data_IF_925920101924
#
_entry.id   IF_925920101924
#
_cell.length_a   1.000
_cell.length_b   1.000
_cell.length_c   1.000
_cell.angle_alpha   90.00
_cell.angle_beta   90.00
_cell.angle_gamma   90.00
#
_symmetry.space_group_name_H-M   'P 1'
#
loop_
_entity.id
_entity.type
_entity.pdbx_description
1 polymer ?
#
# COMPACT_ATOMS: atom_id res chain seq x y z
N UNK A 1 3.18 -32.31 -66.14
CA UNK A 1 3.84 -31.54 -65.13
C UNK A 1 3.30 -30.32 -64.41
N UNK A 2 2.27 -29.77 -64.14
CA UNK A 2 1.87 -28.95 -63.40
C UNK A 2 2.46 -28.11 -62.50
N UNK A 3 3.65 -27.00 -63.13
CA UNK A 3 4.18 -26.21 -61.90
C UNK A 3 3.12 -24.94 -61.27
N UNK A 4 2.99 -25.74 -59.57
CA UNK A 4 2.52 -24.78 -59.21
C UNK A 4 3.58 -23.29 -58.82
N UNK A 5 2.85 -22.49 -59.07
CA UNK A 5 3.75 -20.87 -58.53
C UNK A 5 3.50 -20.59 -57.40
N UNK A 6 3.92 -20.30 -56.07
CA UNK A 6 3.79 -20.42 -54.90
C UNK A 6 4.05 -18.73 -54.78
N UNK A 7 3.02 -17.59 -54.74
CA UNK A 7 2.49 -16.46 -54.84
C UNK A 7 3.22 -16.38 -53.23
N UNK A 8 4.21 -15.91 -52.84
CA UNK A 8 4.61 -15.65 -51.09
C UNK A 8 3.94 -14.12 -51.16
N UNK A 9 2.99 -13.88 -50.91
CA UNK A 9 2.81 -12.33 -50.54
C UNK A 9 3.44 -11.54 -49.23
N UNK A 10 4.48 -11.08 -49.85
CA UNK A 10 5.17 -10.21 -48.93
C UNK A 10 4.09 -8.98 -48.06
N UNK A 11 3.76 -9.54 -47.22
CA UNK A 11 3.16 -8.86 -46.15
C UNK A 11 3.99 -7.71 -45.37
N UNK A 12 3.91 -6.28 -45.80
CA UNK A 12 4.87 -5.39 -45.39
C UNK A 12 5.03 -5.17 -43.89
N UNK A 13 5.66 -5.51 -42.88
CA UNK A 13 5.92 -5.33 -41.72
C UNK A 13 5.39 -3.76 -41.31
N UNK A 14 4.41 -3.45 -40.68
CA UNK A 14 4.07 -2.29 -40.25
C UNK A 14 4.99 -2.24 -39.29
N UNK A 15 6.51 -1.52 -39.46
CA UNK A 15 7.17 -1.23 -38.34
C UNK A 15 6.67 0.03 -37.15
N UNK A 16 5.83 -0.59 -36.16
CA UNK A 16 4.96 0.58 -35.27
C UNK A 16 5.99 0.63 -34.63
N UNK A 17 6.71 2.39 -34.79
CA UNK A 17 7.58 2.62 -34.08
C UNK A 17 7.59 2.36 -32.42
N UNK A 18 8.87 1.91 -31.63
CA UNK A 18 8.41 1.41 -30.81
C UNK A 18 8.50 2.84 -29.73
N UNK A 19 7.65 3.28 -28.40
CA UNK A 19 7.80 4.15 -27.44
C UNK A 19 9.06 4.89 -27.12
N UNK A 20 9.35 5.47 -27.30
CA UNK A 20 10.79 6.06 -26.71
C UNK A 20 10.90 5.72 -25.34
N UNK A 21 12.30 5.29 -24.68
CA UNK A 21 11.94 5.20 -23.38
C UNK A 21 13.03 6.63 -22.90
N UNK A 22 12.19 7.20 -21.88
CA UNK A 22 13.66 8.35 -21.35
C UNK A 22 13.45 8.19 -20.08
N UNK A 23 15.14 8.48 -19.25
CA UNK A 23 14.70 8.99 -18.08
C UNK A 23 14.11 9.73 -17.37
N UNK A 24 13.75 9.73 -15.81
CA UNK A 24 13.15 10.69 -15.28
C UNK A 24 12.87 12.21 -15.27
N UNK A 25 14.08 12.75 -15.41
CA UNK A 25 14.74 13.87 -15.79
C UNK A 25 14.77 14.47 -17.17
N UNK A 26 15.07 13.57 -18.14
CA UNK A 26 14.37 13.85 -19.66
C UNK A 26 12.81 14.23 -19.48
N UNK A 27 12.10 13.08 -19.34
CA UNK A 27 10.61 13.11 -19.15
C UNK A 27 10.03 14.34 -18.66
N UNK A 28 10.70 14.73 -17.46
CA UNK A 28 9.99 16.25 -16.73
C UNK A 28 10.73 17.41 -17.46
N UNK A 29 11.36 17.59 -18.67
CA UNK A 29 11.98 18.36 -19.82
C UNK A 29 10.75 18.79 -20.61
N UNK A 30 10.02 17.71 -20.93
CA UNK A 30 8.82 17.72 -21.71
C UNK A 30 7.98 19.27 -21.63
N UNK A 31 7.97 19.15 -23.14
CA UNK A 31 6.46 20.62 -22.85
C UNK A 31 5.06 20.71 -23.01
N UNK A 32 4.27 20.79 -21.97
CA UNK A 32 2.81 20.38 -21.50
C UNK A 32 1.97 19.92 -23.03
N UNK A 33 2.18 20.92 -23.91
CA UNK A 33 1.82 20.25 -25.36
C UNK A 33 1.94 19.08 -25.83
N UNK A 34 3.03 18.41 -25.23
CA UNK A 34 3.60 17.00 -25.64
C UNK A 34 2.39 15.86 -26.04
N UNK A 35 1.32 15.43 -26.68
CA UNK A 35 0.69 14.64 -26.82
C UNK A 35 1.11 12.93 -26.72
N UNK A 36 2.53 12.55 -26.85
CA UNK A 36 3.24 11.46 -27.17
C UNK A 36 3.23 10.70 -25.66
N UNK A 37 2.99 9.26 -26.19
CA UNK A 37 3.11 8.54 -24.44
C UNK A 37 4.70 8.14 -24.79
N UNK A 38 5.53 7.93 -23.21
CA UNK A 38 7.09 7.69 -23.36
C UNK A 38 6.56 6.76 -22.18
N UNK A 39 8.04 5.31 -22.49
CA UNK A 39 8.37 4.70 -22.04
C UNK A 39 9.60 5.23 -20.50
N UNK A 40 9.03 5.41 -19.41
CA UNK A 40 9.54 5.44 -18.04
C UNK A 40 9.97 4.26 -16.98
N UNK A 41 11.08 3.88 -17.05
CA UNK A 41 11.54 2.76 -16.06
C UNK A 41 11.96 3.41 -14.68
N UNK A 42 11.69 2.76 -13.58
CA UNK A 42 12.29 3.52 -12.27
C UNK A 42 12.09 2.36 -11.03
N UNK A 43 12.10 2.53 -10.22
CA UNK A 43 11.78 1.77 -8.59
C UNK A 43 10.85 2.57 -8.18
N UNK A 44 9.54 1.93 -7.62
CA UNK A 44 8.39 2.34 -6.73
C UNK A 44 9.51 3.35 -5.58
N UNK A 45 9.28 4.45 -5.46
CA UNK A 45 10.06 4.67 -4.05
C UNK A 45 8.91 5.18 -3.16
N UNK A 46 7.71 6.05 -3.28
CA UNK A 46 6.29 5.81 -2.51
C UNK A 46 5.44 5.40 -2.88
N UNK A 47 4.33 4.66 -2.85
CA UNK A 47 2.99 4.63 -3.41
C UNK A 47 1.52 5.74 -2.58
N UNK A 48 1.48 6.62 -3.30
CA UNK A 48 0.68 7.83 -2.87
C UNK A 48 -0.66 7.67 -2.52
N UNK A 49 -1.56 6.92 -3.73
CA UNK A 49 -2.76 6.46 -3.51
C UNK A 49 -3.14 5.13 -4.01
N UNK A 50 -3.66 4.24 -3.26
CA UNK A 50 -4.17 3.08 -3.83
C UNK A 50 -5.32 3.24 -4.86
N UNK A 51 -6.18 4.11 -3.99
CA UNK A 51 -7.30 4.67 -5.14
C UNK A 51 -7.49 5.29 -6.40
N UNK A 52 -6.50 6.49 -6.54
CA UNK A 52 -6.25 7.25 -7.31
C UNK A 52 -5.26 6.17 -8.25
N UNK A 53 -4.31 5.28 -8.29
CA UNK A 53 -2.54 4.38 -8.79
C UNK A 53 -2.08 5.41 -8.90
N UNK A 54 -1.95 6.59 -7.94
CA UNK A 54 -0.55 7.20 -8.08
C UNK A 54 0.57 6.63 -7.03
N UNK A 55 1.53 7.19 -7.37
CA UNK A 55 3.12 6.75 -6.74
C UNK A 55 4.18 7.31 -7.44
N UNK A 56 4.90 7.66 -6.39
CA UNK A 56 6.59 8.13 -6.69
C UNK A 56 7.14 7.07 -7.50
N UNK A 57 7.62 7.16 -8.82
CA UNK A 57 8.61 6.28 -9.82
C UNK A 57 10.00 6.81 -9.56
N UNK A 58 10.81 6.25 -9.50
CA UNK A 58 12.22 6.87 -9.32
C UNK A 58 13.67 6.62 -10.16
N UNK A 59 14.35 6.69 -11.12
CA UNK A 59 15.62 6.38 -11.53
C UNK A 59 17.03 7.37 -10.85
N UNK A 60 17.81 7.09 -11.42
CA UNK A 60 19.04 7.55 -10.75
C UNK A 60 19.21 9.42 -10.93
N UNK A 61 18.32 9.79 -11.86
CA UNK A 61 18.13 10.73 -12.49
C UNK A 61 17.37 11.79 -11.50
N UNK A 62 16.12 11.17 -10.92
CA UNK A 62 15.10 11.94 -10.06
C UNK A 62 13.78 10.89 -10.00
N UNK A 63 12.87 11.71 -9.60
CA UNK A 63 11.71 10.91 -9.26
C UNK A 63 10.36 11.99 -10.27
N UNK A 64 10.13 10.99 -10.15
CA UNK A 64 8.28 11.33 -11.20
C UNK A 64 7.11 11.18 -10.68
N UNK A 65 6.43 11.84 -10.22
CA UNK A 65 4.77 11.14 -10.13
C UNK A 65 4.05 10.65 -11.17
N UNK A 66 3.50 9.73 -11.02
CA UNK A 66 2.57 8.65 -12.05
C UNK A 66 1.25 9.21 -11.44
N UNK A 67 0.16 9.07 -12.10
CA UNK A 67 -1.20 9.25 -11.89
C UNK A 67 -2.05 8.69 -12.99
N UNK A 68 -2.76 7.84 -12.24
CA UNK A 68 -4.03 6.60 -12.99
C UNK A 68 -3.23 5.58 -13.48
N UNK A 69 -2.14 4.91 -13.30
CA UNK A 69 -1.48 3.53 -13.70
C UNK A 69 -2.83 2.77 -13.65
N UNK A 70 -3.00 2.15 -14.97
CA UNK A 70 -3.57 0.74 -15.25
C UNK A 70 -2.97 -0.31 -15.80
N UNK A 71 -3.36 -1.23 -15.79
CA UNK A 71 -2.53 -2.67 -16.40
C UNK A 71 -3.73 -2.92 -17.68
N UNK A 72 -3.12 -2.61 -18.40
CA UNK A 72 -3.61 -3.35 -20.20
C UNK A 72 -4.17 -4.80 -19.89
N UNK A 73 -2.92 -5.29 -19.04
CA UNK A 73 -3.25 -6.43 -19.24
C UNK A 73 -4.54 -7.31 -18.75
N UNK A 74 -5.00 -6.67 -17.55
CA UNK A 74 -6.00 -6.87 -16.90
C UNK A 74 -6.95 -5.83 -16.49
N UNK A 75 -7.94 -5.44 -17.65
CA UNK A 75 -8.78 -4.64 -17.73
C UNK A 75 -9.94 -4.80 -16.57
N UNK A 76 -9.97 -3.54 -15.56
CA UNK A 76 -11.21 -3.79 -14.44
C UNK A 76 -10.57 -3.62 -12.86
N UNK A 77 -9.25 -4.31 -13.37
CA UNK A 77 -8.07 -4.25 -12.14
C UNK A 77 -8.13 -3.03 -11.81
N UNK A 78 -8.15 -2.67 -10.40
CA UNK A 78 -7.70 -1.41 -10.20
C UNK A 78 -6.63 -1.23 -9.46
N UNK A 79 -5.89 -0.43 -8.88
CA UNK A 79 -4.20 -0.18 -8.64
C UNK A 79 -3.99 -0.84 -7.75
N UNK A 80 -4.87 -1.07 -6.69
CA UNK A 80 -4.61 -1.42 -5.43
C UNK A 80 -4.69 -3.04 -5.46
N UNK A 81 -5.22 -3.38 -6.67
CA UNK A 81 -4.90 -5.34 -6.74
C UNK A 81 -4.01 -5.56 -7.47
N UNK A 82 -2.89 -4.57 -7.94
CA UNK A 82 -2.23 -5.14 -9.25
C UNK A 82 -0.65 -5.48 -8.22
N UNK A 83 -0.70 -5.42 -6.77
CA UNK A 83 0.10 -5.85 -5.73
C UNK A 83 1.33 -4.90 -5.94
N UNK A 84 1.24 -3.58 -5.95
CA UNK A 84 2.72 -2.36 -6.38
C UNK A 84 3.04 -1.99 -4.87
N UNK A 85 3.87 -2.60 -4.62
CA UNK A 85 4.12 -2.35 -3.31
C UNK A 85 5.76 -1.07 -3.47
N UNK A 86 6.08 -0.28 -2.65
CA UNK A 86 7.36 0.61 -2.95
C UNK A 86 8.48 -0.32 -2.67
N UNK A 87 9.85 -0.36 -3.30
CA UNK A 87 11.04 -1.16 -4.26
C UNK A 87 10.72 -1.92 -5.14
N UNK A 88 9.69 -2.16 -5.74
CA UNK A 88 9.02 -2.95 -7.14
C UNK A 88 9.70 -2.18 -8.16
N UNK A 89 10.23 -2.33 -9.22
CA UNK A 89 10.64 -2.07 -10.64
C UNK A 89 9.21 -2.26 -11.62
N UNK A 90 9.05 -1.42 -12.13
CA UNK A 90 8.41 -0.65 -12.82
C UNK A 90 8.84 -0.24 -14.32
N UNK A 91 8.05 -0.26 -15.46
CA UNK A 91 8.29 0.22 -16.59
C UNK A 91 6.66 0.89 -17.36
N UNK A 92 6.60 2.13 -16.82
CA UNK A 92 5.46 3.22 -17.33
C UNK A 92 5.30 3.76 -18.52
N UNK A 93 4.03 2.94 -19.67
CA UNK A 93 4.11 3.88 -20.69
C UNK A 93 3.25 5.36 -20.42
N UNK A 94 3.13 6.18 -20.65
CA UNK A 94 2.21 7.31 -20.43
C UNK A 94 2.81 8.59 -21.19
N UNK A 95 1.78 9.84 -20.86
CA UNK A 95 2.00 11.44 -21.23
C UNK A 95 2.79 12.26 -20.34
N UNK A 96 3.38 13.10 -20.65
CA UNK A 96 3.68 14.14 -19.29
C UNK A 96 2.36 15.26 -19.18
N UNK A 97 2.51 15.60 -18.18
CA UNK A 97 1.18 16.71 -17.96
C UNK A 97 2.19 17.24 -16.69
N UNK A 98 1.30 18.70 -17.05
CA UNK A 98 1.60 19.86 -15.62
C UNK A 98 -0.30 20.20 -15.19
N UNK A 99 0.09 19.32 -13.65
CA UNK A 99 -1.20 19.57 -13.26
C UNK A 99 -1.36 20.84 -12.59
N UNK A 100 -2.52 21.58 -12.08
CA UNK A 100 -2.90 22.91 -11.28
C UNK A 100 -1.57 23.41 -11.46
N UNK A 101 -0.79 23.31 -12.59
CA UNK A 101 0.02 24.46 -13.05
C UNK A 101 1.52 24.68 -12.91
N UNK A 102 1.56 23.58 -12.13
CA UNK A 102 3.31 23.47 -11.43
C UNK A 102 3.48 22.23 -10.90
N UNK A 103 2.75 21.15 -11.05
CA UNK A 103 2.82 19.61 -10.70
C UNK A 103 3.35 18.63 -11.63
N UNK A 104 4.76 18.58 -12.27
CA UNK A 104 4.88 17.81 -13.41
C UNK A 104 4.39 16.15 -13.09
N UNK A 105 3.77 16.06 -13.78
CA UNK A 105 3.35 14.26 -13.63
C UNK A 105 3.04 13.28 -15.16
N UNK A 106 3.14 12.59 -14.75
CA UNK A 106 2.88 11.17 -15.61
C UNK A 106 1.44 10.56 -15.57
N UNK A 107 0.57 11.46 -16.84
CA UNK A 107 -0.35 11.04 -16.62
C UNK A 107 -1.23 9.82 -17.39
N UNK A 108 -2.26 9.08 -17.23
CA UNK A 108 -2.68 8.03 -18.18
C UNK A 108 -1.35 6.81 -17.92
N UNK A 109 -1.32 6.64 -16.73
CA UNK A 109 0.07 5.72 -17.17
C UNK A 109 -0.53 4.09 -17.23
N UNK A 110 0.18 3.72 -18.02
CA UNK A 110 0.40 1.96 -18.70
C UNK A 110 0.94 1.15 -18.31
N UNK A 111 0.92 0.14 -17.42
CA UNK A 111 2.11 -0.97 -16.88
C UNK A 111 2.47 -1.85 -17.40
N UNK A 112 3.60 -1.49 -18.25
CA UNK A 112 4.24 -2.20 -19.30
C UNK A 112 5.01 -3.44 -18.61
N UNK A 113 5.82 -3.17 -17.72
CA UNK A 113 6.38 -4.41 -16.75
C UNK A 113 6.68 -3.98 -15.27
N UNK A 114 6.56 -5.31 -14.30
CA UNK A 114 6.50 -5.02 -13.03
C UNK A 114 7.81 -6.15 -12.64
N UNK A 115 8.95 -5.72 -12.35
CA UNK A 115 9.81 -7.31 -11.21
C UNK A 115 9.42 -6.37 -9.87
N UNK A 116 9.23 -7.66 -9.15
CA UNK A 116 9.16 -6.99 -7.69
C UNK A 116 10.61 -7.09 -6.82
N UNK A 117 10.38 -5.73 -6.36
CA UNK A 117 11.47 -5.74 -5.34
C UNK A 117 11.66 -6.83 -3.78
N UNK A 118 12.79 -6.35 -3.25
CA UNK A 118 13.40 -7.17 -2.25
C UNK A 118 11.74 -7.07 -1.31
N UNK A 119 11.81 -6.10 -0.96
CA UNK A 119 10.34 -6.15 -0.03
C UNK A 119 9.20 -6.15 0.00
N UNK A 120 8.69 -7.24 -1.84
CA UNK A 120 7.65 -7.22 -1.89
C UNK A 120 6.77 -8.38 -1.35
N UNK A 121 7.51 -9.65 -1.09
CA UNK A 121 6.92 -10.46 -0.38
C UNK A 121 6.88 -10.15 1.09
N UNK A 122 7.11 -8.89 2.23
CA UNK A 122 7.50 -9.14 3.04
C UNK A 122 5.81 -8.42 3.46
N UNK A 123 5.37 -9.00 4.81
CA UNK A 123 3.96 -8.43 5.33
C UNK A 123 4.02 -6.88 5.44
N UNK A 124 2.53 -6.55 5.54
CA UNK A 124 2.38 -5.09 4.99
C UNK A 124 2.93 -4.56 6.68
N UNK A 125 3.01 -5.22 7.82
CA UNK A 125 3.49 -4.82 9.35
C UNK A 125 5.26 -4.66 9.09
N UNK A 126 5.81 -5.81 8.48
CA UNK A 126 7.37 -5.67 8.23
C UNK A 126 7.95 -4.65 7.05
N UNK A 127 6.97 -4.06 6.54
CA UNK A 127 7.60 -3.10 5.65
C UNK A 127 7.21 -1.35 6.06
N UNK A 128 7.06 -1.30 7.53
CA UNK A 128 6.22 -0.42 8.45
C UNK A 128 7.85 0.31 8.39
N UNK A 129 8.05 1.99 8.25
CA UNK A 129 9.02 2.83 9.16
C UNK A 129 8.99 2.51 9.89
N UNK A 130 8.35 2.56 10.58
CA UNK A 130 7.84 2.60 12.37
C UNK A 130 6.84 1.52 12.73
N UNK A 131 7.30 0.64 13.35
CA UNK A 131 6.04 -0.35 14.19
C UNK A 131 5.28 0.74 15.28
N UNK A 132 3.96 0.40 14.98
CA UNK A 132 3.69 1.08 16.83
C UNK A 132 3.71 0.81 17.83
N UNK A 133 4.16 1.91 18.72
CA UNK A 133 4.58 1.50 20.31
C UNK A 133 3.71 1.95 21.39
N UNK A 134 3.79 1.18 22.56
CA UNK A 134 2.79 1.37 23.34
C UNK A 134 3.48 1.39 24.70
N UNK A 135 3.94 2.86 25.19
CA UNK A 135 4.60 2.85 26.57
C UNK A 135 6.36 3.04 26.16
N UNK A 136 6.53 3.70 25.02
CA UNK A 136 7.90 3.28 24.61
C UNK A 136 8.56 2.00 24.03
N UNK A 137 8.14 0.86 24.12
CA UNK A 137 8.26 -0.67 23.75
C UNK A 137 7.47 -0.41 22.21
N UNK A 138 8.11 -0.66 21.26
CA UNK A 138 7.99 -1.24 19.56
C UNK A 138 7.22 -2.51 19.12
N UNK A 139 6.26 -2.70 18.18
CA UNK A 139 5.76 -3.81 17.54
C UNK A 139 5.82 -4.60 18.89
N UNK A 140 6.29 -5.67 18.48
CA UNK A 140 5.87 -7.15 19.18
C UNK A 140 5.79 -6.49 21.13
N UNK A 141 6.85 -6.48 21.47
CA UNK A 141 7.15 -5.83 22.97
C UNK A 141 6.27 -4.69 22.96
N UNK A 142 5.38 -4.07 22.69
CA UNK A 142 4.65 -3.05 22.45
C UNK A 142 3.55 -3.62 22.53
N UNK A 143 3.43 -4.45 22.02
CA UNK A 143 2.23 -5.50 22.05
C UNK A 143 1.69 -6.14 23.55
N UNK A 144 2.48 -6.74 23.50
CA UNK A 144 3.12 -7.74 25.15
C UNK A 144 2.73 -6.39 26.14
N UNK A 145 3.78 -5.20 26.22
CA UNK A 145 3.59 -4.12 26.90
C UNK A 145 1.75 -3.93 27.51
N UNK A 146 0.94 -3.77 26.28
CA UNK A 146 -0.42 -3.42 25.96
C UNK A 146 -1.06 -4.47 26.87
N UNK A 147 -0.95 -5.64 26.32
CA UNK A 147 -1.45 -6.96 27.01
C UNK A 147 -1.20 -7.08 29.17
N UNK A 148 -0.16 -6.42 29.19
CA UNK A 148 0.18 -6.63 30.73
C UNK A 148 -0.81 -5.14 31.35
N UNK A 149 -1.26 -4.29 30.86
CA UNK A 149 -1.65 -3.19 31.13
C UNK A 149 -3.33 -3.51 31.06
N UNK A 150 -3.47 -4.30 30.39
CA UNK A 150 -4.58 -4.65 30.19
C UNK A 150 -5.48 -5.43 31.37
N UNK A 151 -4.17 -6.39 31.12
CA UNK A 151 -4.64 -7.40 32.75
C UNK A 151 -4.20 -6.72 33.68
N UNK A 152 -3.31 -5.71 33.93
CA UNK A 152 -3.65 -4.89 35.47
C UNK A 152 -4.68 -3.73 35.55
N UNK A 153 -5.06 -3.79 34.60
CA UNK A 153 -6.59 -2.41 34.63
C UNK A 153 -7.93 -2.98 34.41
N UNK A 154 -7.97 -4.69 33.96
CA UNK A 154 -8.96 -5.69 34.30
C UNK A 154 -9.83 -5.51 35.88
N UNK A 155 -11.29 -5.08 35.35
CA UNK A 155 -11.97 -5.75 36.61
C UNK A 155 -12.46 -7.32 36.40
N UNK A 156 -12.98 -7.65 37.65
CA UNK A 156 -13.59 -9.02 37.40
C UNK A 156 -14.93 -8.59 37.08
N UNK A 157 -15.51 -9.42 36.21
CA UNK A 157 -16.50 -9.37 35.59
C UNK A 157 -17.97 -9.57 36.31
N UNK A 158 -18.67 -8.88 36.14
CA UNK A 158 -20.25 -8.59 36.73
C UNK A 158 -20.75 -9.55 37.42
N UNK A 159 -20.80 -10.62 36.38
CA UNK A 159 -21.18 -11.85 37.00
C UNK A 159 -20.02 -13.10 37.55
N UNK A 160 -19.20 -12.61 37.82
CA UNK A 160 -18.06 -13.73 38.26
C UNK A 160 -17.78 -14.83 37.64
N UNK A 161 -17.96 -14.47 36.20
CA UNK A 161 -17.39 -15.31 35.26
C UNK A 161 -15.76 -15.64 35.13
N UNK A 162 -15.14 -16.45 34.71
CA UNK A 162 -13.44 -16.47 34.16
C UNK A 162 -13.94 -17.11 33.07
N UNK A 163 -12.61 -17.18 32.02
CA UNK A 163 -12.63 -17.36 31.07
C UNK A 163 -11.76 -16.12 29.93
N UNK A 164 -11.81 -16.83 28.73
CA UNK A 164 -10.81 -15.66 27.84
C UNK A 164 -11.99 -15.07 26.84
N UNK A 165 -11.42 -13.14 26.44
CA UNK A 165 -12.48 -12.85 25.61
C UNK A 165 -11.15 -12.61 24.75
N UNK A 166 -11.58 -12.68 23.07
CA UNK A 166 -11.18 -12.47 22.28
C UNK A 166 -11.41 -10.56 21.65
N UNK A 167 -10.41 -9.69 21.18
CA UNK A 167 -10.86 -8.26 21.22
C UNK A 167 -9.93 -8.06 20.41
N UNK A 168 -10.94 -7.77 19.38
CA UNK A 168 -10.41 -7.02 18.18
C UNK A 168 -10.55 -5.48 18.29
N UNK A 169 -9.26 -4.41 17.94
CA UNK A 169 -8.49 -3.02 17.89
C UNK A 169 -8.35 -2.41 16.58
N UNK A 170 -8.03 -1.27 16.37
CA UNK A 170 -7.50 -0.48 15.59
C UNK A 170 -6.87 0.57 16.21
N UNK A 171 -5.27 0.76 16.21
CA UNK A 171 -4.65 2.17 16.58
C UNK A 171 -4.51 3.09 15.72
N UNK A 172 -5.47 4.17 16.11
CA UNK A 172 -5.35 5.37 15.17
C UNK A 172 -4.17 6.14 14.21
N UNK A 173 -3.86 6.94 13.48
CA UNK A 173 -3.24 7.47 12.98
C UNK A 173 -2.87 8.51 14.13
N UNK A 174 -3.96 9.06 15.09
CA UNK A 174 -3.61 9.56 16.07
C UNK A 174 -3.08 9.11 17.13
N UNK A 175 -2.76 7.71 17.34
CA UNK A 175 -2.33 6.66 18.22
C UNK A 175 -3.67 6.47 19.67
N UNK A 176 -4.89 6.73 18.99
CA UNK A 176 -5.94 6.97 19.84
C UNK A 176 -6.45 5.43 19.43
N UNK A 177 -6.76 4.18 20.27
CA UNK A 177 -7.92 3.10 20.29
C UNK A 177 -9.07 3.55 19.15
N UNK A 178 -9.53 2.93 18.79
CA UNK A 178 -10.47 2.68 18.27
C UNK A 178 -11.09 1.13 17.56
N UNK A 179 -13.00 1.27 17.05
CA UNK A 179 -13.22 -0.19 16.83
C UNK A 179 -12.95 -1.20 17.74
N UNK A 180 -12.89 -1.08 18.55
CA UNK A 180 -13.05 -2.07 19.81
C UNK A 180 -14.50 -2.72 20.14
N UNK A 181 -14.32 -4.34 19.37
CA UNK A 181 -15.01 -5.49 19.57
C UNK A 181 -14.70 -6.21 20.31
N UNK A 182 -15.72 -7.04 20.83
CA UNK A 182 -15.68 -8.54 21.04
C UNK A 182 -16.14 -9.43 20.49
N UNK A 183 -15.38 -10.19 20.08
CA UNK A 183 -15.37 -10.86 18.40
C UNK A 183 -15.59 -12.35 19.05
N UNK A 184 -15.07 -12.98 20.41
CA UNK A 184 -15.55 -14.08 20.22
C UNK A 184 -15.05 -14.68 22.03
N UNK A 185 -15.62 -15.40 22.55
CA UNK A 185 -15.62 -15.71 24.06
C UNK A 185 -16.44 -14.95 25.38
N UNK A 186 -16.56 -15.71 26.31
CA UNK A 186 -16.85 -14.84 27.60
C UNK A 186 -18.33 -14.89 27.37
N UNK A 187 -18.98 -14.06 28.61
CA UNK A 187 -20.00 -13.95 29.35
C UNK A 187 -20.46 -12.72 28.26
N UNK A 188 -21.79 -12.00 28.24
CA UNK A 188 -21.45 -10.34 28.27
C UNK A 188 -21.13 -9.40 28.67
N UNK A 189 -21.09 -9.99 30.43
CA UNK A 189 -20.18 -8.82 31.55
C UNK A 189 -19.01 -8.68 30.80
N UNK A 190 -18.31 -10.16 30.89
CA UNK A 190 -16.61 -10.66 30.17
C UNK A 190 -16.77 -9.04 29.05
N UNK A 191 -17.43 -9.64 28.25
CA UNK A 191 -16.89 -9.01 27.10
C UNK A 191 -16.98 -6.85 27.36
N UNK A 192 -18.41 -6.96 28.26
CA UNK A 192 -18.48 -5.64 28.27
C UNK A 192 -16.92 -4.83 28.68
N UNK A 193 -16.44 -5.77 30.09
CA UNK A 193 -15.61 -5.39 30.87
C UNK A 193 -14.45 -5.24 29.85
N UNK A 194 -13.75 -6.04 29.08
CA UNK A 194 -12.91 -6.46 28.17
C UNK A 194 -12.93 -5.26 26.97
N UNK A 195 -14.08 -4.47 26.54
CA UNK A 195 -14.23 -4.05 25.59
C UNK A 195 -14.04 -2.48 26.09
N UNK A 196 -14.56 -2.23 27.53
CA UNK A 196 -14.07 -1.44 28.61
C UNK A 196 -12.68 -1.06 28.72
N UNK A 197 -11.83 -1.99 29.42
CA UNK A 197 -10.71 -1.58 29.23
C UNK A 197 -9.70 -1.29 28.44
N UNK A 198 -10.29 -1.83 27.28
CA UNK A 198 -9.28 -1.72 25.93
C UNK A 198 -9.65 -0.31 25.34
N UNK A 199 -10.78 0.16 25.51
CA UNK A 199 -10.86 1.59 25.00
C UNK A 199 -10.57 2.63 26.01
N UNK A 200 -9.98 2.05 27.34
CA UNK A 200 -9.55 3.23 28.51
C UNK A 200 -8.37 3.28 28.64
N UNK A 201 -7.65 2.33 27.60
CA UNK A 201 -5.79 2.61 27.17
C UNK A 201 -5.56 3.76 26.98
N UNK A 202 -4.35 4.04 27.28
CA UNK A 202 -3.26 5.91 26.90
C UNK A 202 -3.42 5.35 25.51
N UNK A 203 -2.78 6.04 24.71
CA UNK A 203 -2.45 6.19 23.79
C UNK A 203 -1.11 5.76 23.12
N UNK A 204 -1.01 5.14 21.67
CA UNK A 204 0.02 4.49 21.49
C UNK A 204 0.39 5.97 20.45
N UNK A 205 2.20 5.71 20.16
CA UNK A 205 2.42 6.30 18.70
C UNK A 205 1.97 5.50 17.74
N UNK A 206 1.37 6.13 16.82
CA UNK A 206 0.86 4.97 15.55
C UNK A 206 2.05 4.87 15.06
N UNK A 207 1.65 3.18 14.06
CA UNK A 207 2.69 3.45 12.85
C UNK A 207 3.13 4.26 11.61
N UNK A 208 3.74 4.08 11.09
CA UNK A 208 4.10 5.16 10.17
C UNK A 208 4.84 4.03 8.89
N UNK A 209 4.09 4.56 7.71
CA UNK A 209 4.16 4.09 6.31
C UNK A 209 4.15 5.32 5.36
N UNK A 210 5.34 5.39 4.53
CA UNK A 210 5.67 6.53 3.41
C UNK A 210 5.74 7.89 4.47
N UNK A 211 6.55 7.88 5.59
CA UNK A 211 6.31 8.90 5.81
C UNK A 211 4.69 9.54 6.80
N UNK A 212 3.95 8.60 6.72
CA UNK A 212 2.52 8.60 6.79
C UNK A 212 2.31 7.87 8.10
N UNK A 213 1.58 8.81 8.94
CA UNK A 213 0.85 8.01 10.20
C UNK A 213 -0.34 6.93 9.45
N UNK A 214 -0.36 5.41 9.63
CA UNK A 214 -1.11 4.55 9.45
C UNK A 214 -2.04 3.85 10.65
N UNK A 215 -3.29 3.29 10.22
CA UNK A 215 -4.17 2.62 11.32
C UNK A 215 -3.41 1.27 11.17
N UNK A 216 -3.37 0.87 12.52
CA UNK A 216 -3.12 -1.16 12.89
C UNK A 216 -4.35 -1.81 13.43
N UNK A 217 -4.80 -2.36 12.58
CA UNK A 217 -5.68 -3.00 13.36
C UNK A 217 -4.87 -4.68 14.16
N UNK A 218 -5.63 -4.73 15.63
CA UNK A 218 -4.79 -6.14 16.17
C UNK A 218 -6.13 -6.88 17.32
N UNK A 219 -5.73 -7.88 17.31
CA UNK A 219 -6.59 -9.20 18.45
C UNK A 219 -5.98 -9.08 19.51
N UNK A 220 -6.42 -9.03 20.56
CA UNK A 220 -5.74 -9.67 21.97
C UNK A 220 -6.99 -10.15 22.93
N UNK A 221 -6.48 -11.28 23.16
CA UNK A 221 -7.19 -12.05 24.26
C UNK A 221 -6.70 -11.54 25.67
N UNK A 222 -8.17 -10.96 26.36
CA UNK A 222 -8.29 -10.96 27.48
C UNK A 222 -8.69 -12.21 28.72
N UNK A 223 -8.05 -12.46 29.73
CA UNK A 223 -8.35 -13.59 30.22
C UNK A 223 -8.77 -12.51 32.07
N UNK A 224 -9.93 -13.60 32.24
CA UNK A 224 -10.37 -13.41 33.48
C UNK A 224 -10.49 -14.13 34.43
#
# INVERSE_FOLDING_TARGET
MKKLLLLLALVPAVCLAQPRQLSVKEFLKLQASDTTSYLVQGVVAKVRSATSGSFYLQDPTGTLLVYGLKDPAQPGVNFGQLDIVKGDTLTVLGRFTIYGGSTLEMKDGRLVRKADGPDHNLSFYDRLERKPSFKGKEGAEGLEAFKAWVQKNLKKAADGATGTVEVRFVVGRNGGIQEVQAIKGGTPAMRAEAVRVVQSAPKWKPAISDGSPVRMPYTLEVRF
#
